data_IF_100847974326
#
_entry.id   IF_100847974326
#
_cell.length_a   1.000
_cell.length_b   1.000
_cell.length_c   1.000
_cell.angle_alpha   90.00
_cell.angle_beta   90.00
_cell.angle_gamma   90.00
#
_symmetry.space_group_name_H-M   'P 1'
#
loop_
_entity.id
_entity.type
_entity.pdbx_description
1 polymer ?
#
# COMPACT_ATOMS: atom_id res chain seq x y z
N UNK A 1 61.41 49.28 -36.67
CA UNK A 1 60.47 48.46 -36.70
C UNK A 1 59.69 48.28 -35.26
N UNK A 2 58.43 48.40 -34.94
CA UNK A 2 57.63 48.73 -34.26
C UNK A 2 56.79 47.35 -34.37
N UNK A 3 56.63 46.77 -33.16
CA UNK A 3 55.55 45.20 -32.99
C UNK A 3 54.32 46.04 -32.86
N UNK A 4 53.07 45.79 -33.14
CA UNK A 4 51.97 45.98 -32.75
C UNK A 4 51.54 44.84 -32.18
N UNK A 5 51.02 44.68 -30.98
CA UNK A 5 50.61 43.41 -30.07
C UNK A 5 49.20 43.32 -30.36
N UNK A 6 48.10 42.76 -31.40
CA UNK A 6 46.48 42.62 -31.19
C UNK A 6 46.27 41.82 -29.75
N UNK A 7 45.97 42.39 -28.90
CA UNK A 7 45.59 41.96 -27.65
C UNK A 7 43.41 41.69 -28.12
N UNK A 8 43.30 40.52 -28.56
CA UNK A 8 41.87 39.73 -28.89
C UNK A 8 41.66 39.58 -27.36
N UNK A 9 40.23 40.44 -26.75
CA UNK A 9 39.65 40.21 -25.86
C UNK A 9 38.58 38.93 -26.09
N UNK A 10 39.13 37.41 -25.30
CA UNK A 10 38.23 36.61 -25.26
C UNK A 10 37.32 36.74 -24.52
N UNK A 11 36.11 37.48 -24.69
CA UNK A 11 34.65 37.13 -23.97
C UNK A 11 34.30 35.57 -23.66
N UNK A 12 34.51 35.38 -23.03
CA UNK A 12 34.21 34.03 -22.30
C UNK A 12 32.93 34.36 -21.70
N UNK A 13 31.55 33.98 -22.68
CA UNK A 13 30.57 33.72 -22.25
C UNK A 13 30.55 32.53 -21.03
N UNK A 14 30.12 32.76 -19.60
CA UNK A 14 30.08 32.16 -18.64
C UNK A 14 28.24 32.01 -18.97
N UNK A 15 27.98 30.67 -19.27
CA UNK A 15 26.81 29.81 -19.73
C UNK A 15 26.39 29.97 -18.57
N UNK A 16 25.40 30.30 -18.14
CA UNK A 16 24.40 30.07 -16.56
C UNK A 16 23.93 28.23 -17.22
N UNK A 17 25.15 27.53 -16.57
CA UNK A 17 24.42 26.33 -15.60
C UNK A 17 23.65 26.77 -14.87
N UNK A 18 22.48 26.78 -14.73
CA UNK A 18 21.89 26.55 -13.58
C UNK A 18 22.41 25.70 -12.33
N UNK A 19 22.80 26.48 -11.63
CA UNK A 19 23.15 25.65 -10.48
C UNK A 19 21.91 24.72 -9.73
N UNK A 20 22.51 23.53 -9.96
CA UNK A 20 21.09 22.06 -9.58
C UNK A 20 21.45 23.36 -7.52
N UNK A 21 20.09 23.39 -7.45
CA UNK A 21 20.09 24.13 -5.99
C UNK A 21 20.77 23.05 -5.41
N UNK A 22 21.73 23.74 -4.04
CA UNK A 22 21.64 22.22 -3.16
C UNK A 22 20.44 22.09 -2.35
N UNK A 23 20.70 20.52 -2.06
CA UNK A 23 19.44 20.58 -1.05
C UNK A 23 19.64 21.45 0.43
N UNK A 24 18.48 22.03 0.72
CA UNK A 24 18.63 23.23 1.61
C UNK A 24 19.05 22.07 2.73
N UNK A 25 20.26 22.20 3.52
CA UNK A 25 20.25 21.61 5.06
C UNK A 25 19.22 21.03 6.21
N UNK A 26 19.26 20.35 6.00
CA UNK A 26 18.39 19.19 7.30
C UNK A 26 18.76 19.92 8.79
N UNK A 27 18.03 20.53 9.41
CA UNK A 27 18.68 20.85 10.72
C UNK A 27 17.51 20.29 12.13
N UNK A 28 18.36 19.67 12.86
CA UNK A 28 17.98 18.94 14.08
C UNK A 28 18.54 19.77 15.17
N UNK A 29 17.46 19.70 16.13
CA UNK A 29 17.46 19.90 17.40
C UNK A 29 16.82 19.46 18.37
N UNK A 30 17.48 18.51 19.53
CA UNK A 30 16.64 17.98 20.46
C UNK A 30 15.92 16.25 19.90
N UNK A 31 16.31 16.41 18.63
CA UNK A 31 15.74 14.89 18.11
C UNK A 31 14.40 15.75 17.12
N UNK A 32 13.92 16.97 17.18
CA UNK A 32 12.97 18.09 16.20
C UNK A 32 13.69 18.94 14.88
N UNK A 33 12.85 18.37 14.52
CA UNK A 33 13.41 19.19 12.81
C UNK A 33 13.50 21.10 13.35
N UNK A 34 13.87 21.82 13.04
CA UNK A 34 14.11 22.74 13.63
C UNK A 34 13.42 23.78 11.90
N UNK A 35 11.91 24.01 12.03
CA UNK A 35 10.95 24.78 11.17
C UNK A 35 11.28 26.05 11.01
N UNK A 36 11.83 26.09 9.69
CA UNK A 36 11.82 27.39 9.21
C UNK A 36 11.09 28.66 9.53
N UNK A 37 11.66 29.61 9.56
CA UNK A 37 11.17 30.78 10.17
C UNK A 37 9.82 31.35 9.00
N UNK A 38 8.30 31.66 8.96
CA UNK A 38 8.01 31.79 8.27
C UNK A 38 7.08 30.35 7.04
N UNK A 39 7.65 29.11 7.78
CA UNK A 39 7.42 28.12 6.73
C UNK A 39 5.52 27.99 6.70
N UNK A 40 5.74 27.96 5.04
CA UNK A 40 4.28 27.74 4.73
C UNK A 40 4.12 26.59 3.58
N UNK A 41 3.68 25.44 3.95
CA UNK A 41 3.60 24.02 3.08
C UNK A 41 2.54 23.73 2.69
N UNK A 42 2.15 23.93 1.39
CA UNK A 42 1.09 22.98 0.29
C UNK A 42 1.11 21.87 0.24
N UNK A 43 0.11 20.79 0.49
CA UNK A 43 -0.03 19.73 0.85
C UNK A 43 -1.37 19.23 0.01
N UNK A 44 -0.94 18.26 -0.98
CA UNK A 44 -1.98 17.39 -1.83
C UNK A 44 -2.17 16.25 -0.66
N UNK A 45 -4.02 16.36 -0.46
CA UNK A 45 -4.61 15.43 0.91
C UNK A 45 -5.88 15.18 -0.10
N UNK A 46 -6.05 14.44 -0.48
CA UNK A 46 -7.30 14.15 -0.89
C UNK A 46 -8.89 14.27 -0.37
N UNK A 47 -8.40 13.55 1.14
CA UNK A 47 -9.13 13.48 2.35
C UNK A 47 -9.47 14.62 3.10
N UNK A 48 -10.44 15.53 3.29
CA UNK A 48 -10.88 16.69 3.76
C UNK A 48 -10.54 16.42 5.82
N UNK A 49 -11.31 15.48 5.83
CA UNK A 49 -11.29 14.97 6.98
C UNK A 49 -9.76 14.84 7.73
N UNK A 50 -9.09 13.78 7.06
CA UNK A 50 -7.64 14.00 7.59
C UNK A 50 -6.92 14.98 7.58
N UNK A 51 -6.73 15.53 6.26
CA UNK A 51 -6.50 17.20 6.60
C UNK A 51 -6.65 18.16 7.43
N UNK A 52 -7.86 18.11 7.61
CA UNK A 52 -8.22 19.03 9.33
C UNK A 52 -7.81 18.24 10.34
N UNK A 53 -7.90 17.00 10.41
CA UNK A 53 -7.23 16.37 11.47
C UNK A 53 -5.70 16.86 11.85
N UNK A 54 -5.03 16.88 10.69
CA UNK A 54 -3.65 16.51 10.79
C UNK A 54 -3.11 18.07 10.92
N UNK A 55 -4.15 19.11 10.19
CA UNK A 55 -4.10 20.87 10.75
C UNK A 55 -4.08 20.84 12.10
N UNK A 56 -5.64 20.60 12.42
CA UNK A 56 -5.33 20.85 13.95
C UNK A 56 -4.31 20.12 15.24
N UNK A 57 -3.71 19.02 14.96
CA UNK A 57 -2.60 18.48 15.36
C UNK A 57 -1.32 19.28 14.95
N UNK A 58 -1.04 19.19 14.22
CA UNK A 58 0.34 20.80 13.96
C UNK A 58 -0.04 22.08 14.47
N UNK A 59 -0.83 22.52 14.43
CA UNK A 59 -1.56 23.55 14.98
C UNK A 59 -1.28 23.32 16.87
N UNK A 60 -1.85 22.70 17.08
CA UNK A 60 -1.03 22.00 18.93
C UNK A 60 0.16 21.51 19.23
N UNK A 61 0.58 21.03 18.13
CA UNK A 61 2.01 20.83 18.47
C UNK A 61 3.14 21.96 17.82
N UNK A 62 3.05 22.79 17.39
CA UNK A 62 4.05 24.06 16.70
C UNK A 62 2.87 24.83 16.91
N UNK A 63 2.55 25.42 17.82
CA UNK A 63 2.19 26.65 18.29
C UNK A 63 2.56 27.95 17.59
N UNK A 64 3.67 28.13 17.29
CA UNK A 64 4.17 29.15 16.88
C UNK A 64 4.17 28.87 15.21
N UNK A 65 3.71 28.11 14.82
CA UNK A 65 3.78 27.60 13.23
C UNK A 65 2.60 27.59 12.24
N UNK A 66 0.89 28.21 13.69
CA UNK A 66 -0.22 27.94 13.35
C UNK A 66 -0.16 28.44 11.86
N UNK A 67 -1.16 27.93 11.40
CA UNK A 67 -1.46 27.98 9.57
C UNK A 67 -0.32 28.01 8.15
N UNK A 68 0.77 26.87 9.16
CA UNK A 68 1.67 26.64 8.10
C UNK A 68 1.35 25.66 6.89
N UNK A 69 0.14 25.12 7.18
CA UNK A 69 -0.21 24.12 6.42
C UNK A 69 -1.33 24.49 5.62
N UNK A 70 -1.00 24.34 4.40
CA UNK A 70 -2.41 24.32 3.57
C UNK A 70 -2.96 23.35 2.68
N UNK A 71 -3.33 22.04 3.09
CA UNK A 71 -3.92 21.84 2.35
C UNK A 71 -4.82 21.88 1.03
N UNK A 72 -4.85 21.25 0.29
CA UNK A 72 -5.24 21.25 -1.06
C UNK A 72 -6.18 19.36 -1.57
N UNK A 73 -6.84 19.70 -2.38
CA UNK A 73 -7.66 18.63 -2.58
C UNK A 73 -7.46 18.47 -4.31
N UNK A 74 -7.39 19.31 -4.61
CA UNK A 74 -7.13 19.49 -6.65
C UNK A 74 -5.38 19.33 -6.99
N UNK A 75 -5.09 19.44 -7.89
CA UNK A 75 -3.93 19.05 -8.68
C UNK A 75 -3.07 17.74 -7.83
N UNK A 76 -3.47 16.96 -8.27
CA UNK A 76 -1.93 15.81 -7.54
C UNK A 76 -0.61 15.97 -8.18
N UNK A 77 -0.10 17.26 -8.41
CA UNK A 77 0.94 17.43 -9.06
C UNK A 77 2.21 18.00 -7.93
N UNK A 78 3.05 17.08 -8.01
CA UNK A 78 4.38 17.36 -7.01
C UNK A 78 4.83 18.63 -7.62
N UNK A 79 5.19 19.16 -8.48
CA UNK A 79 5.13 20.62 -8.81
C UNK A 79 4.82 21.58 -8.32
N UNK A 80 3.20 21.56 -7.88
CA UNK A 80 2.65 22.36 -7.35
C UNK A 80 2.89 22.34 -5.66
N UNK A 81 3.08 21.27 -5.18
CA UNK A 81 3.40 21.27 -3.96
C UNK A 81 4.77 20.87 -3.23
N UNK A 82 4.82 20.94 -2.06
CA UNK A 82 5.43 20.57 -1.07
C UNK A 82 5.63 19.25 -0.41
N UNK A 83 4.56 18.61 -0.71
CA UNK A 83 4.01 17.09 0.01
C UNK A 83 2.93 16.81 -0.92
N UNK A 84 2.80 15.68 -1.66
CA UNK A 84 1.86 15.36 -2.43
C UNK A 84 1.54 13.18 -1.57
N UNK A 85 0.32 13.17 -1.02
CA UNK A 85 -0.44 12.28 -0.58
C UNK A 85 -0.82 10.90 -1.80
N UNK A 86 0.21 9.78 -2.05
CA UNK A 86 -0.03 9.29 -3.38
C UNK A 86 0.22 8.14 -2.99
N UNK A 87 -0.09 6.76 -3.85
CA UNK A 87 0.07 5.44 -4.02
C UNK A 87 1.62 5.35 -3.98
N UNK A 88 2.09 4.25 -3.92
CA UNK A 88 3.41 3.80 -4.12
C UNK A 88 3.79 3.58 -5.45
N UNK A 89 3.18 3.41 -6.36
CA UNK A 89 3.19 3.12 -7.27
C UNK A 89 2.66 4.28 -8.30
N UNK A 90 2.07 5.26 -8.07
CA UNK A 90 2.22 6.87 -8.46
C UNK A 90 4.02 7.48 -8.02
N UNK A 91 3.97 7.11 -7.10
CA UNK A 91 5.62 7.30 -6.77
C UNK A 91 6.55 7.61 -7.70
N UNK A 92 6.07 6.33 -7.89
CA UNK A 92 7.37 5.55 -9.45
C UNK A 92 7.40 6.10 -9.91
N UNK A 93 6.03 6.24 -10.73
CA UNK A 93 5.74 6.87 -11.86
C UNK A 93 5.83 8.63 -11.79
N UNK A 94 5.80 9.08 -11.03
CA UNK A 94 6.86 10.62 -10.49
C UNK A 94 8.04 10.69 -10.94
N UNK A 95 7.99 11.81 -12.57
CA UNK A 95 9.18 12.41 -12.86
C UNK A 95 9.61 13.87 -12.22
N UNK A 96 8.64 14.42 -11.64
CA UNK A 96 9.33 15.64 -10.64
C UNK A 96 10.41 15.18 -9.93
N UNK A 97 11.40 15.78 -9.42
CA UNK A 97 12.57 15.57 -9.05
C UNK A 97 12.03 15.76 -7.26
N UNK A 98 12.03 14.48 -6.45
CA UNK A 98 11.65 14.09 -4.95
C UNK A 98 12.50 14.32 -4.41
N UNK A 99 12.62 14.92 -3.43
CA UNK A 99 13.12 14.90 -2.24
C UNK A 99 13.45 13.29 -1.63
N UNK A 100 14.70 12.98 -0.85
CA UNK A 100 15.32 11.83 -0.58
C UNK A 100 14.52 11.54 0.69
N UNK A 101 13.56 11.31 1.63
CA UNK A 101 13.19 10.84 2.37
C UNK A 101 13.49 9.58 3.48
N UNK A 102 14.91 8.91 3.12
CA UNK A 102 15.31 7.77 3.80
C UNK A 102 15.83 7.98 4.74
N UNK A 103 16.19 9.28 5.03
CA UNK A 103 17.09 9.46 6.28
C UNK A 103 16.12 9.53 7.31
N UNK A 104 15.18 9.89 7.36
CA UNK A 104 14.28 10.10 8.34
C UNK A 104 13.99 9.46 9.14
N UNK A 105 13.74 7.71 9.01
CA UNK A 105 13.68 7.00 9.37
C UNK A 105 13.90 6.62 10.93
N UNK A 106 15.40 6.95 10.90
CA UNK A 106 16.12 7.04 12.23
C UNK A 106 15.37 7.74 13.44
N UNK A 107 14.47 8.99 12.88
CA UNK A 107 14.17 9.89 13.72
C UNK A 107 12.48 10.06 13.92
N UNK A 108 11.91 8.69 13.43
CA UNK A 108 10.56 8.23 13.92
C UNK A 108 10.28 7.76 15.39
N UNK A 109 9.22 8.41 15.72
CA UNK A 109 8.95 7.42 16.91
C UNK A 109 8.43 6.52 16.63
N UNK A 110 7.73 5.79 15.09
CA UNK A 110 6.88 4.62 14.76
C UNK A 110 7.61 4.49 13.26
N UNK A 111 8.69 3.59 13.24
CA UNK A 111 8.35 3.86 11.73
C UNK A 111 8.13 2.29 11.40
N UNK A 112 8.21 2.17 10.11
CA UNK A 112 7.51 1.04 9.43
C UNK A 112 8.22 -0.10 9.20
N UNK A 113 7.29 -1.20 9.26
CA UNK A 113 7.73 -2.18 9.12
C UNK A 113 9.56 -2.80 7.61
N UNK A 114 10.35 -3.53 8.62
CA UNK A 114 11.30 -3.73 7.57
C UNK A 114 11.09 -4.23 5.91
N UNK A 115 9.99 -5.12 6.38
CA UNK A 115 9.44 -5.96 5.95
C UNK A 115 9.24 -4.72 3.67
N UNK A 116 9.17 -4.04 4.31
CA UNK A 116 8.55 -2.44 3.48
C UNK A 116 9.47 -2.34 2.08
N UNK A 117 10.70 -2.12 3.00
CA UNK A 117 11.99 -1.41 2.77
C UNK A 117 12.66 -2.53 1.65
N UNK A 118 12.03 -4.14 1.15
CA UNK A 118 12.33 -4.90 0.28
C UNK A 118 11.66 -4.71 -1.38
N UNK A 119 10.81 -3.77 -0.73
CA UNK A 119 9.58 -3.93 -2.18
C UNK A 119 9.85 -2.73 -2.92
N UNK A 120 10.87 -2.50 -3.54
CA UNK A 120 11.09 -1.26 -4.28
C UNK A 120 10.48 0.26 -3.68
N UNK A 121 10.18 0.27 -2.81
CA UNK A 121 10.03 2.22 -2.18
C UNK A 121 10.89 2.85 -2.79
N UNK A 122 10.83 4.05 -3.24
CA UNK A 122 12.03 5.00 -3.70
C UNK A 122 12.34 5.80 -2.63
N UNK A 123 13.29 5.84 -2.50
CA UNK A 123 14.54 6.91 -1.37
C UNK A 123 13.26 8.05 -1.39
N UNK A 124 12.54 8.37 -2.21
CA UNK A 124 11.63 9.53 -2.24
C UNK A 124 10.33 9.28 -1.77
N UNK A 125 9.84 8.34 -1.46
CA UNK A 125 8.09 8.15 -0.92
C UNK A 125 8.45 7.70 0.64
N UNK A 126 7.42 8.10 1.70
CA UNK A 126 7.44 7.95 2.71
C UNK A 126 6.17 7.40 2.94
N UNK A 127 5.98 6.21 3.56
CA UNK A 127 5.06 5.13 3.33
C UNK A 127 4.06 5.55 4.90
N UNK A 128 3.10 5.71 4.98
CA UNK A 128 1.71 5.83 5.98
C UNK A 128 1.12 5.00 6.57
N UNK A 129 0.49 5.01 5.23
CA UNK A 129 -0.79 3.18 5.78
C UNK A 129 -1.12 2.77 4.43
N UNK A 130 -1.60 1.11 4.74
CA UNK A 130 -1.94 0.25 3.97
C UNK A 130 -3.03 0.09 4.03
N UNK A 131 -3.69 -0.49 2.58
CA UNK A 131 -4.99 -1.20 2.30
C UNK A 131 -4.42 -2.60 1.35
N UNK A 132 -4.70 -3.75 2.33
CA UNK A 132 -4.99 -5.18 1.74
C UNK A 132 -5.85 -6.09 2.94
N UNK A 133 -5.85 -7.06 1.81
CA UNK A 133 -6.68 -7.73 2.84
C UNK A 133 -5.62 -8.52 4.20
N UNK A 134 -7.21 -8.92 5.46
CA UNK A 134 -6.89 -9.68 5.98
C UNK A 134 -7.68 -10.70 6.72
N UNK A 135 -6.91 -12.16 7.34
CA UNK A 135 -8.36 -13.10 6.69
C UNK A 135 -8.74 -12.99 8.83
N UNK A 136 -9.42 -13.12 9.01
CA UNK A 136 -11.05 -13.37 10.32
C UNK A 136 -11.77 -14.47 10.37
N UNK A 137 -11.79 -14.63 11.54
CA UNK A 137 -12.78 -16.00 12.13
C UNK A 137 -13.55 -15.52 13.21
N UNK A 138 -14.65 -16.15 13.44
CA UNK A 138 -15.19 -16.22 14.16
C UNK A 138 -15.10 -17.50 14.99
N UNK A 139 -15.10 -17.08 16.14
CA UNK A 139 -14.23 -18.20 17.71
C UNK A 139 -15.58 -18.58 18.03
N UNK A 140 -16.76 -18.49 18.36
CA UNK A 140 -17.58 -18.61 18.70
C UNK A 140 -18.17 -19.67 17.58
N UNK A 141 -18.84 -19.13 16.24
CA UNK A 141 -19.01 -19.91 15.30
C UNK A 141 -18.07 -21.27 15.23
N UNK A 142 -16.81 -21.02 14.85
CA UNK A 142 -15.75 -22.42 14.78
C UNK A 142 -15.79 -23.26 15.68
N UNK A 143 -15.96 -22.86 17.17
CA UNK A 143 -16.16 -23.81 18.35
C UNK A 143 -17.75 -24.29 18.34
N UNK A 144 -18.83 -24.05 18.10
CA UNK A 144 -19.78 -24.44 17.73
C UNK A 144 -19.77 -26.03 16.55
N UNK A 145 -18.43 -25.25 15.70
CA UNK A 145 -18.49 -26.39 14.45
C UNK A 145 -17.62 -27.70 14.60
N UNK A 146 -17.07 -27.53 15.49
CA UNK A 146 -15.41 -28.19 16.58
C UNK A 146 -13.88 -28.06 15.97
N UNK A 147 -14.36 -26.71 15.06
CA UNK A 147 -12.75 -25.88 14.99
C UNK A 147 -12.02 -25.65 15.76
N UNK A 148 -10.38 -26.00 15.87
CA UNK A 148 -9.75 -25.05 16.11
C UNK A 148 -9.00 -23.93 15.86
N UNK A 149 -8.54 -23.17 16.46
CA UNK A 149 -7.21 -22.15 15.48
C UNK A 149 -6.45 -22.72 14.56
N UNK A 150 -5.71 -23.71 14.79
CA UNK A 150 -4.77 -24.36 13.87
C UNK A 150 -5.61 -24.68 12.29
N UNK A 151 -7.28 -24.96 12.60
CA UNK A 151 -7.66 -25.06 11.23
C UNK A 151 -8.08 -23.97 10.30
N UNK A 152 -7.36 -22.83 11.13
CA UNK A 152 -7.01 -21.67 10.30
C UNK A 152 -5.99 -21.15 9.51
N UNK A 153 -5.04 -22.56 10.04
CA UNK A 153 -3.25 -21.96 9.84
C UNK A 153 -3.40 -22.16 8.03
N UNK A 154 -4.10 -23.41 7.38
CA UNK A 154 -4.29 -23.46 6.06
C UNK A 154 -5.72 -23.25 5.38
N UNK A 155 -5.69 -23.09 4.38
CA UNK A 155 -6.88 -22.92 3.53
C UNK A 155 -7.13 -24.54 2.99
N UNK A 156 -6.57 -25.38 3.22
CA UNK A 156 -6.58 -26.36 2.21
C UNK A 156 -7.38 -27.44 3.68
N UNK A 157 -7.38 -26.93 4.98
CA UNK A 157 -7.86 -27.64 6.00
C UNK A 157 -9.20 -27.50 6.28
N UNK A 158 -9.43 -25.72 5.42
CA UNK A 158 -11.35 -25.42 5.83
C UNK A 158 -11.66 -25.97 4.18
N UNK A 159 -11.28 -26.61 3.17
CA UNK A 159 -11.37 -26.81 2.33
C UNK A 159 -12.66 -27.83 2.19
N UNK A 160 -13.85 -27.95 1.26
CA UNK A 160 -15.04 -28.50 1.94
C UNK A 160 -15.76 -28.26 3.21
N UNK A 161 -15.71 -27.30 4.21
CA UNK A 161 -16.30 -26.52 5.04
C UNK A 161 -17.21 -25.92 4.59
N UNK A 162 -17.14 -25.29 3.27
CA UNK A 162 -18.10 -24.25 2.81
C UNK A 162 -18.48 -23.20 3.06
N UNK A 163 -17.79 -22.73 4.26
CA UNK A 163 -17.97 -21.73 5.03
C UNK A 163 -17.39 -20.52 5.09
N UNK A 164 -16.23 -19.96 3.76
CA UNK A 164 -15.67 -18.62 3.59
C UNK A 164 -16.01 -17.96 3.26
N UNK A 165 -16.24 -16.84 3.74
CA UNK A 165 -16.94 -15.48 3.31
C UNK A 165 -16.08 -15.01 2.55
N UNK A 166 -16.15 -14.03 1.51
CA UNK A 166 -15.13 -13.66 0.04
C UNK A 166 -15.49 -12.32 -0.21
N UNK A 167 -15.69 -10.99 0.30
CA UNK A 167 -15.82 -9.96 -0.50
C UNK A 167 -15.31 -9.57 -1.72
N UNK A 168 -16.66 -9.70 -2.38
CA UNK A 168 -16.34 -9.23 -3.73
C UNK A 168 -15.04 -8.22 -4.41
N UNK A 169 -15.09 -6.88 -3.44
CA UNK A 169 -14.36 -5.86 -3.86
C UNK A 169 -12.82 -6.59 -3.26
N UNK A 170 -12.80 -7.71 -3.04
CA UNK A 170 -11.03 -8.27 -2.33
C UNK A 170 -10.45 -8.95 -3.68
N UNK A 171 -11.20 -9.43 -4.54
CA UNK A 171 -10.60 -10.21 -5.56
C UNK A 171 -9.23 -9.88 -5.97
N UNK A 172 -9.28 -8.16 -6.60
CA UNK A 172 -7.96 -8.02 -7.04
C UNK A 172 -6.76 -8.39 -6.08
N UNK A 173 -6.80 -8.41 -4.84
CA UNK A 173 -5.81 -8.41 -4.09
C UNK A 173 -6.00 -9.46 -3.50
N UNK A 174 -6.46 -10.73 -3.57
CA UNK A 174 -6.33 -12.17 -3.81
C UNK A 174 -5.46 -12.68 -5.20
N UNK A 175 -5.64 -12.34 -6.06
CA UNK A 175 -5.28 -12.92 -7.26
C UNK A 175 -3.73 -12.90 -7.02
N UNK A 176 -2.85 -11.97 -6.69
CA UNK A 176 -1.73 -12.00 -6.69
C UNK A 176 -0.90 -13.20 -5.42
N UNK A 177 -1.87 -13.68 -4.83
CA UNK A 177 -1.37 -14.92 -4.05
C UNK A 177 -0.93 -15.98 -4.85
N UNK A 178 -2.16 -16.28 -6.06
CA UNK A 178 -1.24 -17.63 -6.69
C UNK A 178 -0.63 -17.13 -8.40
N UNK A 179 -0.44 -15.77 -8.40
CA UNK A 179 0.47 -15.17 -9.65
C UNK A 179 1.98 -14.39 -9.57
N UNK A 180 1.69 -14.58 -8.07
CA UNK A 180 3.54 -14.12 -7.66
C UNK A 180 4.75 -15.02 -7.49
N UNK A 181 5.75 -14.12 -7.88
CA UNK A 181 6.86 -14.79 -7.93
C UNK A 181 7.87 -14.50 -7.29
N UNK A 182 8.01 -15.22 -6.00
CA UNK A 182 8.60 -15.01 -5.34
C UNK A 182 10.52 -15.00 -5.75
N UNK A 183 10.85 -15.37 -6.44
CA UNK A 183 12.53 -15.39 -6.78
C UNK A 183 12.68 -14.47 -7.66
N UNK A 184 11.70 -13.18 -8.10
CA UNK A 184 12.63 -12.26 -8.87
C UNK A 184 12.62 -10.84 -8.37
N UNK A 185 14.18 -11.06 -7.70
CA UNK A 185 14.78 -9.77 -7.62
C UNK A 185 14.82 -8.64 -8.90
N UNK A 186 14.53 -9.18 -9.98
CA UNK A 186 15.29 -8.39 -11.38
C UNK A 186 13.18 -8.20 -11.92
N UNK A 187 12.86 -7.38 -11.61
CA UNK A 187 11.47 -6.66 -11.85
C UNK A 187 11.19 -6.23 -13.52
N UNK A 188 12.04 -7.28 -14.71
CA UNK A 188 12.48 -7.41 -15.40
C UNK A 188 11.35 -8.32 -16.54
N UNK A 189 10.55 -9.09 -16.01
CA UNK A 189 9.93 -9.93 -16.94
C UNK A 189 8.36 -9.83 -17.02
N UNK A 190 8.50 -9.43 -18.36
CA UNK A 190 7.20 -9.16 -19.25
C UNK A 190 5.74 -9.73 -18.88
N UNK A 191 4.66 -9.39 -18.28
CA UNK A 191 3.76 -10.32 -18.12
C UNK A 191 3.26 -11.30 -19.00
N UNK A 192 3.30 -10.39 -20.17
CA UNK A 192 3.28 -11.76 -21.54
C UNK A 192 3.65 -13.24 -21.95
N UNK A 193 5.22 -12.72 -21.08
CA UNK A 193 6.13 -14.36 -20.95
C UNK A 193 5.80 -14.48 -19.77
N UNK A 194 5.44 -14.01 -18.59
CA UNK A 194 4.70 -14.56 -17.52
C UNK A 194 3.74 -15.11 -17.58
N UNK A 195 2.40 -15.16 -18.45
CA UNK A 195 1.21 -15.28 -18.83
C UNK A 195 1.82 -16.62 -19.76
N UNK A 196 2.71 -16.68 -20.15
CA UNK A 196 3.15 -18.00 -21.32
C UNK A 196 3.90 -19.05 -20.54
N UNK A 197 4.37 -18.74 -19.45
CA UNK A 197 4.83 -19.56 -18.56
C UNK A 197 4.32 -20.95 -18.32
N UNK A 198 5.07 -22.19 -17.95
CA UNK A 198 4.52 -23.20 -17.45
C UNK A 198 3.95 -22.83 -15.89
N UNK A 199 4.67 -22.05 -14.96
CA UNK A 199 4.34 -21.57 -13.79
C UNK A 199 3.19 -20.88 -13.65
N UNK A 200 2.29 -19.71 -14.73
CA UNK A 200 1.42 -19.41 -14.32
C UNK A 200 0.38 -20.38 -14.96
N UNK A 201 0.28 -21.14 -15.63
CA UNK A 201 -0.52 -22.46 -15.98
C UNK A 201 -0.85 -23.26 -14.39
N UNK A 202 0.28 -23.64 -13.78
CA UNK A 202 0.10 -23.88 -12.34
C UNK A 202 -0.34 -23.45 -11.61
N UNK A 203 0.41 -22.02 -11.24
CA UNK A 203 -0.74 -20.66 -10.50
C UNK A 203 -1.87 -20.71 -10.91
N UNK A 204 -2.38 -20.52 -11.62
CA UNK A 204 -3.87 -20.53 -12.68
C UNK A 204 -4.41 -22.02 -12.56
N UNK A 205 -4.43 -23.12 -12.01
CA UNK A 205 -4.65 -24.23 -11.51
C UNK A 205 -4.77 -23.99 -10.30
N UNK A 206 -3.87 -23.71 -9.54
CA UNK A 206 -4.13 -23.74 -8.15
C UNK A 206 -5.70 -22.68 -7.61
N UNK A 207 -4.95 -21.73 -8.02
CA UNK A 207 -6.30 -20.47 -7.82
C UNK A 207 -7.80 -21.20 -8.44
N UNK A 208 -7.98 -21.42 -9.47
CA UNK A 208 -9.58 -22.53 -9.56
C UNK A 208 -9.84 -23.71 -8.79
N UNK A 209 -8.40 -24.33 -8.10
CA UNK A 209 -8.79 -25.46 -7.19
C UNK A 209 -8.72 -25.07 -5.53
N UNK A 210 -8.35 -23.67 -5.22
CA UNK A 210 -8.90 -23.05 -4.61
C UNK A 210 -10.24 -22.12 -4.25
N UNK A 211 -10.62 -21.63 -5.49
CA UNK A 211 -11.89 -21.42 -5.32
C UNK A 211 -13.14 -22.36 -5.52
N UNK A 212 -12.67 -23.22 -5.64
CA UNK A 212 -13.55 -24.75 -5.99
C UNK A 212 -13.63 -25.19 -4.82
N UNK A 213 -12.73 -25.72 -4.38
CA UNK A 213 -12.72 -26.06 -2.83
C UNK A 213 -13.02 -25.55 -1.32
N UNK A 214 -13.36 -23.89 -1.45
CA UNK A 214 -13.80 -23.51 -0.75
C UNK A 214 -15.09 -22.86 -0.94
N UNK A 215 -15.58 -23.35 -2.07
CA UNK A 215 -17.30 -23.24 -2.75
C UNK A 215 -16.87 -21.31 -2.58
N UNK A 216 -16.16 -20.40 -2.57
CA UNK A 216 -15.92 -18.96 -2.47
C UNK A 216 -16.97 -18.65 -3.63
N UNK A 217 -18.05 -17.97 -3.22
CA UNK A 217 -19.62 -17.60 -4.05
C UNK A 217 -19.05 -16.16 -3.92
N UNK A 218 -19.24 -15.44 -5.28
CA UNK A 218 -18.44 -14.23 -5.30
C UNK A 218 -20.28 -13.59 -5.12
N UNK A 219 -20.76 -13.38 -3.74
CA UNK A 219 -21.91 -13.36 -3.83
C UNK A 219 -21.79 -12.02 -2.87
N UNK A 220 -22.48 -11.00 -3.93
CA UNK A 220 -22.84 -9.61 -3.61
C UNK A 220 -23.74 -9.88 -1.92
N UNK A 221 -23.52 -10.57 -1.32
CA UNK A 221 -24.10 -11.03 -0.08
C UNK A 221 -23.56 -10.61 1.09
N UNK A 222 -24.12 -9.09 1.36
CA UNK A 222 -24.73 -8.99 3.17
C UNK A 222 -23.42 -9.01 3.61
N UNK A 223 -22.86 -8.24 4.18
CA UNK A 223 -21.73 -8.34 5.48
C UNK A 223 -22.53 -8.35 6.44
N UNK A 224 -23.73 -8.35 6.78
CA UNK A 224 -24.74 -9.27 7.60
C UNK A 224 -24.70 -10.34 7.40
N UNK A 225 -24.68 -11.01 6.71
CA UNK A 225 -24.62 -12.82 6.57
C UNK A 225 -23.07 -13.07 7.53
N UNK A 226 -21.74 -12.41 7.34
CA UNK A 226 -20.83 -13.02 7.64
C UNK A 226 -20.44 -11.98 9.53
N UNK A 227 -21.55 -11.11 9.70
CA UNK A 227 -21.35 -10.60 11.12
C UNK A 227 -21.97 -11.07 11.84
N UNK A 228 -23.83 -10.88 11.23
CA UNK A 228 -24.93 -10.81 12.31
C UNK A 228 -25.48 -12.42 12.34
N UNK A 229 -25.56 -13.03 10.97
CA UNK A 229 -26.02 -14.43 11.09
C UNK A 229 -24.92 -16.17 11.77
N UNK A 230 -23.91 -15.18 11.58
CA UNK A 230 -22.81 -16.37 11.72
C UNK A 230 -22.74 -17.55 11.16
N UNK A 231 -23.25 -17.92 9.64
CA UNK A 231 -23.24 -17.90 8.12
C UNK A 231 -22.26 -18.58 8.14
N UNK A 232 -20.93 -17.41 8.10
CA UNK A 232 -19.95 -17.87 7.57
C UNK A 232 -18.94 -17.97 8.61
N UNK A 233 -17.99 -18.98 8.82
CA UNK A 233 -16.85 -18.63 9.74
C UNK A 233 -15.84 -18.24 9.71
N UNK A 234 -15.44 -18.00 8.64
CA UNK A 234 -14.52 -17.08 8.31
C UNK A 234 -14.81 -16.24 7.11
N UNK A 235 -13.51 -14.91 7.50
CA UNK A 235 -13.61 -14.71 5.59
C UNK A 235 -12.40 -14.16 5.55
N UNK A 236 -12.31 -13.57 3.78
CA UNK A 236 -11.57 -12.72 3.47
C UNK A 236 -11.75 -11.14 3.32
N UNK A 237 -11.02 -10.49 4.08
CA UNK A 237 -11.74 -9.18 3.69
C UNK A 237 -10.72 -7.78 3.92
N UNK A 238 -11.41 -6.89 3.34
CA UNK A 238 -10.04 -5.38 3.43
C UNK A 238 -10.05 -5.08 5.11
N UNK A 239 -8.56 -4.71 5.38
CA UNK A 239 -8.13 -4.33 6.50
C UNK A 239 -8.49 -3.18 6.95
N UNK A 240 -9.57 -1.84 5.85
CA UNK A 240 -10.46 -0.79 6.14
C UNK A 240 -11.62 -0.52 6.40
N UNK A 241 -12.05 -2.07 6.50
CA UNK A 241 -13.29 -2.64 6.98
C UNK A 241 -13.71 -1.70 8.07
N UNK A 242 -14.73 -1.30 8.52
CA UNK A 242 -14.80 -0.67 9.60
C UNK A 242 -15.88 -1.28 10.58
N UNK A 243 -15.18 -1.26 11.69
CA UNK A 243 -16.09 -2.20 12.85
C UNK A 243 -16.52 -1.21 13.28
N UNK A 244 -18.38 -1.06 13.78
CA UNK A 244 -18.57 0.12 14.88
C UNK A 244 -18.71 -0.85 15.85
N UNK A 245 -17.67 -0.72 16.87
CA UNK A 245 -17.28 -1.54 17.75
C UNK A 245 -18.57 -0.73 18.70
N UNK A 246 -18.99 -0.25 18.44
CA UNK A 246 -19.97 0.63 19.66
C UNK A 246 -21.45 -0.07 20.29
N UNK A 247 -21.98 -1.36 19.34
CA UNK A 247 -23.08 -1.78 19.55
C UNK A 247 -23.25 -3.16 19.28
N UNK A 248 -22.92 -3.68 17.86
CA UNK A 248 -23.55 -4.94 17.58
C UNK A 248 -21.79 -6.29 17.67
N UNK A 249 -20.58 -5.78 16.81
CA UNK A 249 -20.30 -5.93 16.94
C UNK A 249 -18.75 -6.92 17.65
N UNK A 250 -19.32 -5.94 19.24
CA UNK A 250 -18.27 -6.25 20.14
C UNK A 250 -18.42 -7.94 20.98
N UNK A 251 -19.61 -8.58 20.35
CA UNK A 251 -20.25 -9.76 20.57
C UNK A 251 -20.04 -10.49 19.81
N UNK A 252 -18.92 -10.19 18.71
CA UNK A 252 -19.23 -11.36 17.11
C UNK A 252 -18.04 -11.85 17.77
N UNK A 253 -17.22 -12.13 18.38
CA UNK A 253 -16.22 -13.43 18.77
C UNK A 253 -15.11 -13.22 17.47
N UNK A 254 -14.93 -12.05 17.05
CA UNK A 254 -13.96 -12.16 15.62
C UNK A 254 -12.69 -11.64 16.13
N UNK A 255 -12.05 -12.84 15.36
CA UNK A 255 -10.31 -12.71 15.55
C UNK A 255 -9.41 -12.56 14.23
N UNK A 256 -8.85 -11.60 14.02
CA UNK A 256 -8.20 -11.47 12.99
C UNK A 256 -6.39 -12.53 13.35
N UNK A 257 -6.29 -12.97 12.47
CA UNK A 257 -5.12 -13.46 11.81
C UNK A 257 -4.15 -13.32 10.93
N UNK A 258 -3.26 -13.68 10.51
CA UNK A 258 -1.97 -14.01 9.60
C UNK A 258 -2.96 -14.35 8.48
N UNK A 259 -2.59 -14.53 7.22
CA UNK A 259 -2.85 -14.91 5.94
C UNK A 259 -2.58 -16.36 6.02
N UNK A 260 -3.99 -17.26 6.33
CA UNK A 260 -3.43 -18.89 5.64
C UNK A 260 -2.52 -19.23 4.98
N UNK A 261 -2.08 -19.95 5.14
CA UNK A 261 -1.18 -20.78 4.00
C UNK A 261 -2.17 -21.77 2.95
N UNK A 262 -1.88 -22.36 1.45
CA UNK A 262 -2.47 -22.68 0.89
C UNK A 262 -1.56 -24.08 0.23
N UNK A 263 -1.74 -25.28 0.82
CA UNK A 263 -1.19 -25.95 0.13
C UNK A 263 0.21 -25.88 0.32
N UNK A 264 0.83 -25.61 1.65
CA UNK A 264 1.91 -25.03 2.11
C UNK A 264 2.71 -24.08 1.72
N UNK A 265 1.83 -23.53 0.96
CA UNK A 265 2.49 -22.17 0.24
C UNK A 265 2.09 -20.76 1.11
N UNK A 266 2.93 -20.02 1.78
CA UNK A 266 2.58 -19.00 1.89
C UNK A 266 1.81 -17.81 1.34
N UNK A 267 0.42 -17.33 1.36
CA UNK A 267 -0.15 -16.70 0.51
C UNK A 267 -0.22 -15.44 0.93
N UNK A 268 0.69 -14.70 0.54
CA UNK A 268 1.58 -12.81 0.84
C UNK A 268 0.25 -11.93 -0.17
N UNK A 269 -0.67 -11.49 0.76
CA UNK A 269 -1.48 -10.66 0.42
C UNK A 269 -0.87 -9.25 -0.30
N UNK A 270 -1.34 -8.66 -1.66
CA UNK A 270 -0.88 -7.62 -1.78
C UNK A 270 -1.57 -6.20 -0.91
N UNK A 271 -0.74 -5.87 -0.75
CA UNK A 271 -0.75 -4.26 0.06
C UNK A 271 -0.74 -2.79 -0.65
N UNK A 272 -1.68 -2.20 -0.59
CA UNK A 272 -1.53 -1.09 -1.12
C UNK A 272 -1.01 0.12 -0.49
N UNK A 273 0.46 0.49 -0.60
CA UNK A 273 0.97 1.77 0.34
C UNK A 273 0.48 2.87 -0.53
N UNK A 274 0.20 4.20 0.97
CA UNK A 274 -0.49 4.89 0.67
C UNK A 274 0.39 6.04 1.16
N UNK A 275 1.07 7.72 0.91
CA UNK A 275 1.85 7.97 1.97
C UNK A 275 2.45 9.31 1.06
N UNK A 276 3.27 9.36 1.72
CA UNK A 276 3.62 10.86 1.18
C UNK A 276 5.06 11.18 -0.10
N UNK A 277 5.46 11.84 -1.03
CA UNK A 277 6.59 12.30 -1.73
C UNK A 277 6.40 13.55 -1.90
N UNK A 278 7.74 14.35 -1.43
CA UNK A 278 8.23 15.47 -1.26
C UNK A 278 9.04 15.84 -2.67
N UNK A 279 8.62 17.02 -2.57
CA UNK A 279 9.33 18.02 -4.10
C UNK A 279 10.90 18.64 -3.48
N UNK A 280 11.90 18.33 -4.23
CA UNK A 280 12.76 18.36 -3.88
C UNK A 280 13.17 20.10 -4.15
N UNK A 281 12.27 20.85 -5.00
CA UNK A 281 12.68 22.33 -4.68
C UNK A 281 11.48 23.08 -3.49
N UNK A 282 11.26 22.37 -2.59
CA UNK A 282 10.37 22.65 -1.60
C UNK A 282 11.46 23.70 -0.97
N UNK A 283 11.03 25.21 -0.90
CA UNK A 283 11.74 25.96 0.40
C UNK A 283 11.93 25.69 2.01
N UNK A 284 11.25 24.41 2.63
CA UNK A 284 10.78 24.70 3.92
C UNK A 284 10.93 23.31 4.06
N UNK A 285 12.43 22.68 3.85
CA UNK A 285 12.43 20.89 3.58
C UNK A 285 12.54 20.63 5.24
N UNK A 286 13.11 21.42 6.32
CA UNK A 286 12.99 20.95 7.65
C UNK A 286 11.42 21.17 8.60
N UNK A 287 10.05 21.99 7.59
CA UNK A 287 8.94 21.69 7.31
C UNK A 287 8.38 20.81 7.31
N UNK A 288 8.70 20.25 6.44
CA UNK A 288 8.23 19.13 5.88
C UNK A 288 8.63 17.62 6.17
N UNK A 289 9.82 17.50 7.00
CA UNK A 289 10.56 16.66 7.92
C UNK A 289 9.75 16.54 8.98
N UNK A 290 9.69 18.08 9.63
CA UNK A 290 8.59 18.21 11.01
C UNK A 290 7.38 17.57 10.66
N UNK A 291 6.79 17.50 9.86
CA UNK A 291 5.27 17.36 9.40
C UNK A 291 5.14 15.42 8.95
N UNK A 292 6.24 15.12 8.48
CA UNK A 292 6.59 13.64 8.35
C UNK A 292 6.57 12.36 10.00
N UNK A 293 7.48 13.53 10.36
CA UNK A 293 7.79 13.34 11.93
C UNK A 293 6.30 12.96 12.74
N UNK A 294 5.77 14.12 12.64
CA UNK A 294 4.42 14.55 13.22
C UNK A 294 3.09 13.26 12.55
N UNK A 295 3.46 12.77 11.56
CA UNK A 295 2.41 11.88 11.16
C UNK A 295 2.86 10.52 11.89
N UNK A 296 3.95 10.55 12.00
CA UNK A 296 4.36 9.39 12.97
C UNK A 296 4.76 9.09 14.13
N UNK A 297 4.19 10.23 14.63
CA UNK A 297 4.29 10.23 16.17
C UNK A 297 2.78 9.24 16.74
N UNK A 298 2.81 9.51 18.33
CA UNK A 298 1.80 8.54 18.68
C UNK A 298 0.31 9.44 18.41
N UNK A 299 0.17 9.94 18.59
CA UNK A 299 -0.86 11.22 18.06
C UNK A 299 -0.90 11.01 16.84
N UNK A 300 -0.20 11.23 15.94
CA UNK A 300 -0.30 11.12 14.05
C UNK A 300 -0.98 9.91 13.81
N UNK A 301 -0.16 8.77 14.65
CA UNK A 301 -0.57 7.31 13.86
C UNK A 301 -2.14 7.06 14.73
N UNK A 302 -2.68 8.21 15.91
CA UNK A 302 -3.77 7.85 16.55
C UNK A 302 -5.00 8.82 15.81
N UNK A 303 -4.48 9.79 14.91
CA UNK A 303 -5.12 10.80 13.95
C UNK A 303 -5.24 9.57 12.78
N UNK A 304 -4.75 8.93 12.37
CA UNK A 304 -4.86 8.02 11.11
C UNK A 304 -5.70 7.33 11.18
N UNK A 305 -5.67 6.32 12.38
CA UNK A 305 -6.59 5.38 12.83
C UNK A 305 -8.09 6.02 13.16
N UNK A 306 -8.81 7.34 13.69
CA UNK A 306 -9.47 7.80 13.29
C UNK A 306 -10.14 7.84 12.67
N UNK A 307 -9.42 8.46 11.35
CA UNK A 307 -9.74 8.71 9.77
C UNK A 307 -9.88 7.44 9.02
N UNK A 308 -9.81 5.73 9.58
CA UNK A 308 -10.18 5.05 8.96
C UNK A 308 -9.02 4.42 8.33
N UNK A 309 -7.45 4.83 8.52
CA UNK A 309 -6.75 4.41 7.83
C UNK A 309 -5.84 3.12 8.72
N UNK A 310 -5.29 2.62 8.22
CA UNK A 310 -3.95 1.86 8.56
C UNK A 310 -2.83 2.01 8.90
N UNK A 311 -2.39 2.57 9.60
CA UNK A 311 -1.04 2.73 10.04
C UNK A 311 -0.12 1.50 9.44
N UNK A 312 1.17 1.83 8.70
CA UNK A 312 2.09 0.87 8.77
C UNK A 312 3.49 0.99 9.97
N UNK A 313 2.86 0.21 11.03
CA UNK A 313 3.82 0.69 12.09
C UNK A 313 4.34 -1.12 12.40
N UNK A 314 5.86 -1.05 12.98
CA UNK A 314 6.01 -2.81 13.19
C UNK A 314 5.02 -3.12 14.13
N UNK A 315 5.19 -4.74 14.54
CA UNK A 315 4.95 -5.41 15.48
C UNK A 315 4.84 -4.78 16.83
N UNK A 316 5.89 -5.33 17.55
CA UNK A 316 6.23 -4.54 18.17
C UNK A 316 5.65 -3.48 19.09
N UNK A 317 5.49 -2.30 18.38
CA UNK A 317 5.07 -1.24 18.22
C UNK A 317 3.67 -0.86 18.58
N UNK A 318 2.94 -1.78 17.53
CA UNK A 318 1.49 -2.09 17.82
C UNK A 318 0.91 -2.20 19.32
N UNK A 319 1.69 -2.84 19.93
CA UNK A 319 1.31 -2.86 22.10
C UNK A 319 1.70 -1.96 22.45
N UNK A 320 2.49 -0.88 21.89
CA UNK A 320 2.99 0.88 22.66
C UNK A 320 2.30 1.54 22.12
N UNK A 321 0.97 1.52 21.10
CA UNK A 321 0.05 2.49 20.80
C UNK A 321 -1.06 2.68 21.48
N UNK A 322 -1.24 2.29 22.87
CA UNK A 322 -2.50 2.31 23.28
C UNK A 322 -4.31 2.54 22.31
N UNK A 323 -3.69 1.39 21.71
CA UNK A 323 -4.89 1.61 20.52
C UNK A 323 -6.48 0.79 21.42
N UNK A 324 -7.20 1.41 21.89
CA UNK A 324 -8.53 0.72 22.57
C UNK A 324 -8.90 -0.11 21.52
N UNK A 325 -9.60 -0.07 20.65
CA UNK A 325 -10.03 -1.09 19.89
C UNK A 325 -9.08 -2.24 19.34
N UNK A 326 -9.61 -3.18 19.94
CA UNK A 326 -9.65 -4.85 20.20
C UNK A 326 -9.11 -5.33 18.58
N UNK A 327 -10.21 -4.97 17.68
CA UNK A 327 -9.72 -5.73 16.66
C UNK A 327 -8.94 -4.82 15.37
N UNK A 328 -9.22 -3.18 15.80
CA UNK A 328 -8.00 -2.48 15.07
C UNK A 328 -6.38 -2.99 15.59
N UNK A 329 -6.50 -3.24 16.55
CA UNK A 329 -5.32 -3.70 17.34
C UNK A 329 -4.77 -5.39 16.69
N UNK A 330 -5.98 -5.69 16.89
CA UNK A 330 -5.68 -7.51 15.80
C UNK A 330 -5.18 -7.31 14.24
N UNK A 331 -5.98 -6.39 13.78
CA UNK A 331 -6.04 -6.22 11.90
C UNK A 331 -4.60 -5.71 11.98
N UNK A 332 -3.73 -4.96 12.70
CA UNK A 332 -2.50 -4.66 12.77
C UNK A 332 -1.38 -5.20 12.66
N UNK A 333 -2.11 -6.21 13.86
CA UNK A 333 -0.85 -7.58 13.61
C UNK A 333 -1.24 -8.46 13.22
N UNK A 334 -2.54 -9.09 12.34
CA UNK A 334 -2.49 -9.83 11.03
C UNK A 334 -1.28 -9.30 10.47
N UNK A 335 -2.09 -7.93 9.40
CA UNK A 335 -0.96 -7.39 8.30
C UNK A 335 0.25 -7.03 8.89
N UNK A 336 1.19 -7.35 9.94
CA UNK A 336 2.93 -7.85 10.49
C UNK A 336 3.15 -9.18 9.87
N UNK A 337 2.05 -9.87 10.22
CA UNK A 337 2.35 -11.39 10.68
C UNK A 337 2.12 -12.13 8.80
N UNK A 338 1.13 -11.09 8.07
CA UNK A 338 0.74 -11.86 7.05
C UNK A 338 2.41 -11.93 5.59
N UNK A 339 3.10 -11.60 5.78
CA UNK A 339 4.60 -11.10 4.99
C UNK A 339 4.12 -10.09 3.53
N UNK A 340 3.73 -9.53 4.18
CA UNK A 340 2.71 -8.04 3.36
C UNK A 340 4.04 -8.13 1.99
N UNK A 341 3.41 -8.08 0.75
CA UNK A 341 3.70 -7.45 -0.37
C UNK A 341 3.61 -6.26 -0.93
N UNK A 342 4.04 -5.31 -1.37
CA UNK A 342 3.96 -4.05 -2.39
C UNK A 342 3.56 -4.42 -3.47
N UNK A 343 2.92 -3.43 -4.36
CA UNK A 343 2.86 -4.25 -5.70
C UNK A 343 3.79 -4.16 -6.41
N UNK A 344 3.64 -5.37 -6.90
CA UNK A 344 5.07 -5.96 -7.66
C UNK A 344 5.00 -4.90 -9.32
N UNK A 345 6.09 -4.31 -9.69
CA UNK A 345 5.89 -3.98 -10.96
C UNK A 345 5.98 -4.57 -12.02
N UNK A 346 5.60 -4.90 -13.21
CA UNK A 346 5.88 -5.34 -14.44
C UNK A 346 6.39 -3.94 -15.36
N UNK A 347 7.82 -4.32 -15.59
CA UNK A 347 8.47 -3.46 -16.58
C UNK A 347 8.19 -3.92 -17.97
N UNK A 348 6.71 -3.67 -18.79
CA UNK A 348 7.19 -3.75 -20.25
C UNK A 348 7.23 -2.34 -21.04
N UNK A 349 6.84 -1.32 -20.04
CA UNK A 349 6.78 0.42 -20.42
C UNK A 349 7.13 0.57 -18.76
N UNK A 350 7.81 1.53 -18.66
CA UNK A 350 8.34 1.92 -17.25
C UNK A 350 7.19 2.30 -16.31
N UNK A 351 5.75 2.11 -16.84
CA UNK A 351 5.04 2.73 -15.60
C UNK A 351 3.75 1.38 -15.33
N UNK A 352 3.73 0.47 -16.21
CA UNK A 352 2.48 -0.23 -15.35
C UNK A 352 2.54 -1.32 -14.62
N UNK A 353 1.88 -1.35 -13.97
CA UNK A 353 2.13 -2.19 -12.47
C UNK A 353 1.09 -3.45 -12.85
N UNK A 354 1.40 -4.26 -11.67
CA UNK A 354 0.34 -5.71 -11.56
C UNK A 354 -1.26 -5.15 -11.30
N UNK A 355 -1.05 -3.53 -10.35
CA UNK A 355 -2.97 -3.47 -10.10
C UNK A 355 -2.93 -2.90 -11.45
N UNK A 356 -2.48 -1.85 -12.11
CA UNK A 356 -3.05 -1.58 -13.07
C UNK A 356 -3.25 -2.41 -14.16
N UNK A 357 -2.80 -3.65 -14.09
CA UNK A 357 -3.00 -4.68 -15.57
C UNK A 357 -4.78 -5.27 -14.24
N UNK A 358 -4.40 -5.54 -13.55
CA UNK A 358 -5.65 -6.14 -12.88
C UNK A 358 -6.93 -5.33 -12.87
N UNK A 359 -6.90 -3.89 -12.85
CA UNK A 359 -7.64 -2.84 -12.78
C UNK A 359 -8.11 -2.77 -13.85
N UNK A 360 -7.76 -2.24 -14.92
CA UNK A 360 -7.48 -1.44 -16.32
C UNK A 360 -7.36 -2.15 -17.53
N UNK A 361 -7.14 -3.68 -17.00
CA UNK A 361 -7.41 -5.12 -18.49
C UNK A 361 -8.17 -5.78 -18.15
N UNK A 362 -8.90 -6.72 -18.87
CA UNK A 362 -9.89 -7.67 -18.64
C UNK A 362 -9.18 -8.72 -17.88
N UNK A 363 -7.96 -8.42 -17.16
CA UNK A 363 -7.44 -9.38 -16.32
C UNK A 363 -7.88 -10.68 -15.47
N UNK A 364 -9.20 -9.60 -14.37
CA UNK A 364 -9.92 -10.52 -13.48
C UNK A 364 -11.13 -10.65 -13.94
N UNK A 365 -11.59 -10.38 -15.27
CA UNK A 365 -13.03 -10.91 -15.94
C UNK A 365 -12.17 -11.56 -16.14
N UNK A 366 -11.30 -12.19 -16.79
CA UNK A 366 -10.99 -13.22 -17.40
C UNK A 366 -10.70 -14.56 -16.82
N UNK A 367 -9.87 -14.07 -15.28
CA UNK A 367 -10.00 -15.17 -14.13
C UNK A 367 -11.07 -15.42 -13.29
N UNK A 368 -11.63 -14.48 -13.28
CA UNK A 368 -13.12 -14.89 -12.43
C UNK A 368 -13.64 -15.64 -13.41
N UNK A 369 -14.16 -15.06 -14.98
CA UNK A 369 -15.10 -16.53 -15.63
C UNK A 369 -14.20 -17.46 -15.83
N UNK A 370 -13.04 -18.06 -15.85
CA UNK A 370 -12.52 -19.08 -15.55
C UNK A 370 -12.41 -19.97 -14.57
N UNK A 371 -13.46 -19.31 -13.23
CA UNK A 371 -13.78 -20.30 -12.59
C UNK A 371 -15.10 -21.23 -12.62
N UNK A 372 -15.81 -20.60 -13.66
CA UNK A 372 -16.96 -20.94 -14.20
C UNK A 372 -16.79 -21.86 -15.44
N UNK A 373 -16.10 -21.51 -15.93
CA UNK A 373 -15.72 -22.58 -17.68
C UNK A 373 -15.34 -23.97 -17.02
N UNK A 374 -15.72 -24.67 -17.77
CA UNK A 374 -15.18 -26.18 -18.14
C UNK A 374 -14.07 -26.42 -18.93
N UNK A 375 -13.34 -25.39 -19.18
CA UNK A 375 -12.33 -25.07 -20.55
C UNK A 375 -10.81 -25.66 -19.47
N UNK A 376 -10.04 -26.08 -20.24
CA UNK A 376 -8.81 -26.64 -19.67
C UNK A 376 -7.89 -25.33 -19.03
N UNK A 377 -6.60 -25.51 -18.25
CA UNK A 377 -6.16 -24.51 -17.88
C UNK A 377 -5.51 -23.49 -18.83
N UNK A 378 -4.97 -24.57 -20.46
CA UNK A 378 -3.99 -24.31 -21.16
C UNK A 378 -4.81 -23.07 -21.93
N UNK A 379 -5.92 -23.17 -22.52
CA UNK A 379 -6.72 -22.44 -23.12
C UNK A 379 -7.39 -21.64 -22.47
N UNK A 380 -7.64 -21.15 -20.58
CA UNK A 380 -7.46 -20.09 -20.51
C UNK A 380 -7.03 -19.10 -20.12
N UNK A 381 -5.38 -20.10 -19.67
CA UNK A 381 -4.09 -19.09 -20.29
C UNK A 381 -3.84 -18.90 -21.76
N UNK A 382 -4.41 -19.42 -22.55
CA UNK A 382 -4.04 -18.48 -23.69
C UNK A 382 -4.83 -17.67 -24.53
N UNK A 383 -6.41 -17.40 -23.68
CA UNK A 383 -7.28 -16.06 -23.74
C UNK A 383 -6.45 -15.28 -22.81
N UNK A 384 -6.23 -15.05 -21.69
CA UNK A 384 -5.58 -14.64 -21.38
C UNK A 384 -4.51 -13.88 -21.68
N UNK A 385 -3.60 -14.96 -22.21
CA UNK A 385 -2.39 -13.88 -23.11
C UNK A 385 -2.77 -12.99 -24.01
N UNK A 386 -3.45 -13.36 -24.78
CA UNK A 386 -4.13 -13.14 -26.51
C UNK A 386 -4.64 -11.32 -25.91
N UNK A 387 -5.34 -11.58 -24.63
CA UNK A 387 -6.34 -10.16 -23.94
C UNK A 387 -4.68 -9.41 -23.20
N UNK A 388 -4.33 -9.84 -22.50
CA UNK A 388 -2.77 -8.93 -22.15
C UNK A 388 -2.02 -8.28 -23.01
N UNK A 389 -1.83 -9.12 -24.22
CA UNK A 389 -1.05 -9.14 -24.84
C UNK A 389 -1.65 -7.48 -25.67
N UNK A 390 -2.33 -7.55 -26.39
CA UNK A 390 -3.86 -6.65 -26.62
C UNK A 390 -3.26 -5.42 -25.67
N UNK A 391 -3.93 -5.15 -24.29
CA UNK A 391 -4.14 -4.29 -23.67
C UNK A 391 -2.71 -3.61 -23.82
N UNK A 392 -1.71 -4.30 -23.44
CA UNK A 392 -0.11 -3.74 -23.29
C UNK A 392 0.09 -2.97 -24.81
N UNK A 393 -0.51 -3.36 -26.10
CA UNK A 393 -0.01 -2.59 -26.82
C UNK A 393 -0.64 -1.52 -27.38
N UNK A 394 -1.87 -1.30 -26.74
CA UNK A 394 -2.69 -0.25 -26.73
C UNK A 394 -2.56 0.77 -25.45
N UNK A 395 -1.48 0.45 -24.54
CA UNK A 395 -1.48 1.56 -23.10
C UNK A 395 0.06 2.34 -24.38
#
# INVERSE_FOLDING_TARGET
MKKLLLCIPVLLMQGCSGAASQPADIHMKEDRYEIEPGARLNIYLPDEGLSDALEALWNKTYPEYRNALHFSQEDKSLQAHDLVWVKDTDALNETAPAYPLTGIKQHLEYPWPAQLERTAIKDSFFPVSGKGLVFVYNTYTAKQRGLTAGDFDDFKSLAGKKDVYYQNRTLAYAIPFFFDREDEEDAAVSMKTVVQSSLFKERLHRYRSFHTALDLHDDTLDDEAFYEDGRYVSGLIMNDTSFDSSTAYADMHLQFTAMPSYDDTSLRPMLDVYGFTANQKTRYPNAVFAFLQLVRSQEGINTLLENNLRPLVQREDVEKLGIYDAYVKQILCAMNDSQLRNTSYIKEKSSITLLDLYENSNLLSLLQNSLYTKENDSHVQKAIHQDITHWILTQ
#
